data_IF_268034175570
#
_entry.id   IF_268034175570
#
_cell.length_a   1.000
_cell.length_b   1.000
_cell.length_c   1.000
_cell.angle_alpha   90.00
_cell.angle_beta   90.00
_cell.angle_gamma   90.00
#
_symmetry.space_group_name_H-M   'P 1'
#
loop_
_entity.id
_entity.type
_entity.pdbx_description
1 polymer ?
#
# COMPACT_ATOMS: atom_id res chain seq x y z
N UNK A 1 27.82 -32.55 4.50
CA UNK A 1 28.12 -32.27 3.46
C UNK A 1 27.82 -30.66 3.52
N UNK A 2 28.84 -30.19 4.01
CA UNK A 2 28.59 -28.19 3.84
C UNK A 2 28.69 -28.19 2.22
N UNK A 3 27.84 -28.01 1.72
CA UNK A 3 27.52 -27.15 0.56
C UNK A 3 28.04 -25.87 0.04
N UNK A 4 29.45 -25.62 -0.47
CA UNK A 4 30.19 -24.24 -0.97
C UNK A 4 29.33 -23.27 -0.96
N UNK A 5 29.16 -21.90 -0.44
CA UNK A 5 28.38 -20.67 -0.38
C UNK A 5 29.36 -20.13 -1.72
N UNK A 6 29.44 -20.63 -3.03
CA UNK A 6 29.72 -20.19 -4.07
C UNK A 6 28.42 -19.03 -3.99
N UNK A 7 30.01 -17.86 -4.55
CA UNK A 7 29.40 -16.10 -4.58
C UNK A 7 28.13 -16.41 -5.30
N UNK A 8 26.93 -15.87 -4.59
CA UNK A 8 25.62 -15.71 -5.42
C UNK A 8 25.28 -14.72 -5.99
N UNK A 9 24.88 -14.68 -6.85
CA UNK A 9 24.97 -13.49 -7.99
C UNK A 9 24.09 -12.14 -7.75
N UNK A 10 24.40 -11.27 -7.98
CA UNK A 10 23.23 -10.12 -7.76
C UNK A 10 21.89 -10.21 -8.62
N UNK A 11 21.97 -11.23 -9.64
CA UNK A 11 20.73 -11.17 -10.56
C UNK A 11 19.32 -11.18 -9.90
N UNK A 12 19.30 -12.43 -8.71
CA UNK A 12 17.87 -12.90 -8.01
C UNK A 12 17.96 -12.06 -7.26
N UNK A 13 18.68 -11.17 -6.58
CA UNK A 13 18.42 -9.47 -5.33
C UNK A 13 17.79 -8.61 -6.42
N UNK A 14 17.76 -8.20 -7.86
CA UNK A 14 17.89 -7.33 -8.61
C UNK A 14 16.57 -7.76 -9.03
N UNK A 15 16.18 -9.36 -9.34
CA UNK A 15 14.69 -9.61 -9.42
C UNK A 15 13.75 -9.29 -8.73
N UNK A 16 13.93 -9.45 -7.40
CA UNK A 16 13.59 -9.26 -6.25
C UNK A 16 13.52 -8.09 -5.48
N UNK A 17 14.20 -6.63 -6.10
CA UNK A 17 14.00 -5.69 -6.04
C UNK A 17 13.41 -5.50 -7.40
N UNK A 18 13.14 -5.46 -8.21
CA UNK A 18 12.44 -5.03 -9.61
C UNK A 18 10.80 -5.16 -9.15
N UNK A 19 10.86 -6.95 -8.53
CA UNK A 19 9.44 -7.87 -8.38
C UNK A 19 8.36 -6.38 -7.02
N UNK A 20 9.14 -5.87 -6.40
CA UNK A 20 9.23 -4.83 -5.45
C UNK A 20 8.99 -3.31 -5.73
N UNK A 21 9.45 -3.00 -6.87
CA UNK A 21 9.35 -1.99 -7.83
C UNK A 21 8.21 -2.10 -8.36
N UNK A 22 7.56 -3.07 -8.62
CA UNK A 22 6.12 -3.48 -9.32
C UNK A 22 4.77 -2.92 -8.55
N UNK A 23 5.30 -3.81 -7.10
CA UNK A 23 4.68 -3.62 -6.43
C UNK A 23 3.67 -2.14 -6.20
N UNK A 24 5.11 -1.28 -5.80
CA UNK A 24 5.08 0.27 -5.50
C UNK A 24 3.87 1.23 -6.92
N UNK A 25 4.56 0.78 -8.05
CA UNK A 25 4.24 1.32 -9.26
C UNK A 25 2.77 0.93 -9.16
N UNK A 26 2.57 -0.56 -9.08
CA UNK A 26 0.82 -0.70 -9.69
C UNK A 26 0.13 -0.92 -8.84
N UNK A 27 0.34 -0.41 -7.56
CA UNK A 27 -0.44 0.08 -6.19
C UNK A 27 -0.91 1.78 -6.43
N UNK A 28 0.01 2.55 -6.71
CA UNK A 28 -0.08 3.67 -7.36
C UNK A 28 -0.52 3.88 -8.40
N UNK A 29 -0.64 3.52 -9.66
CA UNK A 29 -1.26 3.57 -10.77
C UNK A 29 -3.39 2.64 -10.56
N UNK A 30 -2.88 1.66 -9.57
CA UNK A 30 -4.43 1.69 -9.00
C UNK A 30 -5.44 2.99 -8.46
N UNK A 31 -4.37 3.52 -7.38
CA UNK A 31 -5.07 4.79 -7.33
C UNK A 31 -4.94 5.82 -7.55
N UNK A 32 -4.08 6.24 -8.98
CA UNK A 32 -4.10 7.19 -9.89
C UNK A 32 -5.20 7.39 -11.02
N UNK A 33 -5.97 5.88 -11.20
CA UNK A 33 -7.19 5.56 -11.77
C UNK A 33 -7.99 6.09 -11.67
N UNK A 34 -8.22 6.33 -10.46
CA UNK A 34 -9.80 7.00 -9.15
C UNK A 34 -10.36 8.03 -10.80
N UNK A 35 -9.92 9.02 -10.73
CA UNK A 35 -10.14 10.26 -11.23
C UNK A 35 -10.56 10.15 -12.71
N UNK A 36 -9.43 9.32 -13.94
CA UNK A 36 -9.86 8.94 -15.21
C UNK A 36 -11.21 7.73 -14.92
N UNK A 37 -11.19 7.19 -14.24
CA UNK A 37 -12.10 5.52 -14.18
C UNK A 37 -13.78 6.77 -13.45
N UNK A 38 -13.73 7.92 -12.78
CA UNK A 38 -14.40 8.25 -12.42
C UNK A 38 -15.09 8.82 -13.66
N UNK A 39 -14.18 9.41 -14.91
CA UNK A 39 -15.03 9.78 -16.04
C UNK A 39 -15.37 8.62 -16.58
N UNK A 40 -14.49 7.70 -16.99
CA UNK A 40 -14.61 6.48 -17.85
C UNK A 40 -16.04 6.04 -18.28
N UNK A 41 -16.50 5.74 -16.60
CA UNK A 41 -17.79 4.68 -15.57
C UNK A 41 -18.48 5.44 -15.21
N UNK A 42 -18.14 6.77 -14.63
CA UNK A 42 -19.29 7.44 -13.71
C UNK A 42 -19.77 8.56 -14.44
N UNK A 43 -19.78 8.64 -15.31
CA UNK A 43 -20.15 9.62 -15.89
C UNK A 43 -21.71 10.05 -15.96
N UNK A 44 -22.49 9.52 -15.87
CA UNK A 44 -24.17 8.98 -15.81
C UNK A 44 -24.50 9.33 -14.29
N UNK A 45 -23.41 9.01 -13.18
CA UNK A 45 -23.55 9.19 -11.69
C UNK A 45 -23.83 10.42 -11.66
N UNK A 46 -24.65 10.80 -10.85
CA UNK A 46 -24.81 12.06 -9.98
C UNK A 46 -24.38 12.59 -8.56
N UNK A 47 -25.20 11.31 -8.55
CA UNK A 47 -25.57 11.75 -6.99
C UNK A 47 -24.20 10.88 -5.53
N UNK A 48 -23.70 9.91 -6.51
CA UNK A 48 -22.54 9.15 -5.36
C UNK A 48 -21.09 8.68 -6.56
N UNK A 49 -20.90 9.83 -7.11
CA UNK A 49 -20.15 9.80 -7.90
C UNK A 49 -18.54 9.56 -7.43
N UNK A 50 -18.05 10.64 -6.51
CA UNK A 50 -16.78 10.65 -5.78
C UNK A 50 -17.11 9.07 -4.82
N UNK A 51 -17.77 8.86 -3.95
CA UNK A 51 -18.05 7.80 -2.97
C UNK A 51 -17.73 6.09 -3.89
N UNK A 52 -18.58 5.90 -5.24
CA UNK A 52 -18.05 5.27 -6.09
C UNK A 52 -16.52 4.96 -6.39
N UNK A 53 -15.99 6.08 -7.27
CA UNK A 53 -14.65 6.54 -7.37
C UNK A 53 -13.57 6.01 -6.11
N UNK A 54 -13.85 6.45 -5.37
CA UNK A 54 -12.84 6.00 -3.82
C UNK A 54 -13.19 4.61 -3.43
N UNK A 55 -14.71 3.83 -3.76
CA UNK A 55 -13.95 2.45 -3.94
C UNK A 55 -13.21 1.61 -4.16
N UNK A 56 -12.24 2.19 -5.74
CA UNK A 56 -11.22 1.47 -6.38
C UNK A 56 -9.81 1.07 -5.42
N UNK A 57 -9.87 2.08 -4.24
CA UNK A 57 -9.05 1.99 -2.90
C UNK A 57 -9.67 0.79 -1.93
N UNK A 58 -10.74 0.84 -1.93
CA UNK A 58 -11.93 0.44 -0.81
C UNK A 58 -11.31 -1.42 -1.09
N UNK A 59 -11.50 -1.39 -2.56
CA UNK A 59 -11.89 -2.77 -3.04
C UNK A 59 -10.15 -3.69 -2.81
N UNK A 60 -9.15 -2.20 -3.00
CA UNK A 60 -7.80 -2.79 -3.19
C UNK A 60 -7.30 -3.45 -1.73
N UNK A 61 -7.58 -2.32 -1.35
CA UNK A 61 -7.31 -2.22 0.50
C UNK A 61 -7.61 -3.55 1.54
N UNK A 62 -8.77 -3.72 0.83
CA UNK A 62 -9.48 -5.15 1.26
C UNK A 62 -8.40 -6.71 0.62
N UNK A 63 -7.93 -6.29 -0.11
CA UNK A 63 -7.37 -7.51 -0.44
C UNK A 63 -6.34 -7.95 0.63
N UNK A 64 -5.81 -6.66 1.14
CA UNK A 64 -4.32 -6.85 1.94
C UNK A 64 -5.21 -7.14 3.57
N UNK A 65 -6.22 -6.65 3.47
CA UNK A 65 -7.16 -7.36 5.07
C UNK A 65 -7.47 -8.88 5.10
N UNK A 66 -8.23 -9.04 3.78
CA UNK A 66 -8.49 -10.66 3.92
C UNK A 66 -7.45 -11.72 3.19
N UNK A 67 -6.22 -11.55 2.95
CA UNK A 67 -5.24 -12.07 2.53
C UNK A 67 -4.06 -12.11 3.10
N UNK A 68 -3.66 -10.96 3.78
CA UNK A 68 -1.93 -11.31 4.44
C UNK A 68 -1.73 -12.13 5.39
N UNK A 69 -2.69 -12.31 6.22
CA UNK A 69 -2.75 -14.00 7.06
C UNK A 69 -2.47 -15.39 6.55
N UNK A 70 -3.20 -15.01 5.59
CA UNK A 70 -3.51 -16.17 4.58
C UNK A 70 -2.17 -16.31 3.95
N UNK A 71 -1.70 -15.89 3.75
CA UNK A 71 -0.36 -15.97 2.99
C UNK A 71 1.10 -16.11 3.49
N UNK A 72 1.03 -15.88 4.79
CA UNK A 72 2.12 -15.83 6.02
C UNK A 72 1.98 -17.18 6.08
N UNK A 73 0.72 -18.17 6.30
CA UNK A 73 0.62 -19.58 6.13
C UNK A 73 0.91 -20.26 5.12
N UNK A 74 0.36 -19.75 3.67
CA UNK A 74 0.84 -20.35 2.68
C UNK A 74 2.75 -20.06 2.46
N UNK A 75 3.42 -19.17 2.38
CA UNK A 75 4.90 -19.19 2.68
C UNK A 75 5.24 -20.27 3.38
N UNK A 76 4.85 -20.38 5.03
CA UNK A 76 5.58 -22.08 6.04
C UNK A 76 5.20 -22.65 5.37
N UNK A 77 3.79 -23.26 4.22
CA UNK A 77 3.48 -24.82 3.80
C UNK A 77 4.81 -24.68 2.48
N UNK A 78 4.02 -23.57 1.72
CA UNK A 78 5.46 -24.08 0.40
C UNK A 78 6.47 -23.49 0.06
N UNK A 79 6.78 -22.76 0.80
CA UNK A 79 8.23 -21.64 0.64
C UNK A 79 7.78 -20.30 0.06
N UNK A 80 9.20 -19.64 -0.34
CA UNK A 80 9.49 -18.49 -0.60
C UNK A 80 9.07 -17.97 -1.97
N UNK A 81 9.80 -18.95 -3.06
CA UNK A 81 9.59 -18.82 -4.55
C UNK A 81 8.32 -19.26 -5.22
N UNK A 82 7.91 -20.60 -4.46
CA UNK A 82 5.94 -21.03 -4.86
C UNK A 82 5.47 -19.90 -4.61
N UNK A 83 5.42 -19.00 -3.36
CA UNK A 83 4.32 -18.52 -2.81
C UNK A 83 4.76 -17.18 -3.65
N UNK A 84 5.97 -16.38 -3.98
CA UNK A 84 6.66 -15.19 -4.65
C UNK A 84 5.70 -15.59 -6.94
N UNK A 85 5.57 -16.68 -6.65
CA UNK A 85 5.14 -16.93 -8.66
C UNK A 85 3.69 -16.80 -8.64
N UNK A 86 3.08 -17.26 -6.87
CA UNK A 86 1.70 -17.38 -7.13
C UNK A 86 0.71 -16.34 -6.69
N UNK A 87 1.81 -14.86 -5.87
CA UNK A 87 1.41 -13.96 -5.57
C UNK A 87 1.76 -13.28 -6.84
N UNK A 88 2.87 -13.01 -7.82
CA UNK A 88 2.33 -12.47 -9.45
C UNK A 88 1.19 -13.32 -10.62
N UNK A 89 1.41 -14.41 -10.13
CA UNK A 89 -0.06 -15.13 -10.84
C UNK A 89 -1.62 -14.47 -10.56
N UNK A 90 -1.72 -14.29 -9.20
CA UNK A 90 -2.84 -13.16 -8.68
C UNK A 90 -2.79 -11.68 -9.45
N UNK A 91 -1.24 -11.35 -9.66
CA UNK A 91 -1.41 -9.69 -10.12
C UNK A 91 -1.98 -10.15 -11.46
N UNK A 92 -1.49 -11.03 -12.71
CA UNK A 92 -1.18 -11.46 -13.84
C UNK A 92 -3.42 -10.87 -14.08
N UNK A 93 -3.44 -12.16 -13.10
CA UNK A 93 -5.38 -12.23 -13.22
C UNK A 93 -5.93 -10.92 -12.43
N UNK A 94 -5.34 -10.10 -11.81
CA UNK A 94 -5.88 -9.28 -11.76
C UNK A 94 -5.74 -7.76 -12.67
N UNK A 95 -5.09 -7.77 -13.44
CA UNK A 95 -4.64 -7.10 -14.84
C UNK A 95 -5.33 -7.58 -16.33
N UNK A 96 -5.24 -9.04 -15.95
CA UNK A 96 -6.79 -9.77 -16.97
C UNK A 96 -8.17 -9.03 -17.06
N UNK A 97 -8.55 -9.03 -15.57
CA UNK A 97 -9.87 -8.18 -14.85
C UNK A 97 -9.93 -6.97 -15.44
N UNK A 98 -8.74 -6.26 -15.35
CA UNK A 98 -8.42 -4.51 -15.63
C UNK A 98 -9.06 -4.79 -17.45
N UNK A 99 -8.21 -5.49 -17.93
CA UNK A 99 -8.70 -5.47 -19.26
C UNK A 99 -9.81 -6.00 -19.95
N UNK A 100 -10.98 -7.07 -18.96
CA UNK A 100 -12.08 -7.12 -19.62
C UNK A 100 -12.86 -6.28 -19.20
N UNK A 101 -12.89 -5.27 -17.74
CA UNK A 101 -13.04 -4.50 -17.30
C UNK A 101 -13.35 -3.42 -18.98
N UNK A 102 -12.47 -3.02 -19.14
CA UNK A 102 -12.32 -2.15 -20.10
C UNK A 102 -13.35 -2.21 -22.15
N UNK A 103 -12.80 -3.90 -21.96
CA UNK A 103 -13.48 -4.42 -23.32
C UNK A 103 -15.22 -4.49 -22.76
N UNK A 104 -15.19 -5.01 -21.71
CA UNK A 104 -16.78 -5.01 -20.92
C UNK A 104 -17.61 -3.64 -21.58
N UNK A 105 -16.62 -2.40 -21.22
CA UNK A 105 -17.10 -1.28 -21.54
C UNK A 105 -17.03 -0.59 -22.93
N UNK A 106 -16.30 -1.23 -23.52
CA UNK A 106 -16.16 -0.79 -24.74
C UNK A 106 -17.67 -1.50 -25.39
N UNK A 107 -17.59 -3.05 -25.66
CA UNK A 107 -18.14 -3.94 -26.14
C UNK A 107 -19.93 -3.77 -26.42
N UNK A 108 -20.02 -3.98 -24.41
CA UNK A 108 -21.31 -3.73 -23.52
C UNK A 108 -21.51 -2.60 -22.54
N UNK A 109 -20.94 -1.57 -22.98
CA UNK A 109 -21.15 -0.09 -22.02
C UNK A 109 -22.56 0.09 -21.94
N UNK A 110 -23.62 -0.68 -22.51
CA UNK A 110 -25.05 0.06 -22.16
C UNK A 110 -25.44 -0.93 -21.05
N UNK A 111 -24.85 -2.45 -20.79
CA UNK A 111 -25.15 -3.14 -19.69
C UNK A 111 -24.86 -2.60 -18.17
N UNK A 112 -25.50 -2.62 -17.34
CA UNK A 112 -25.24 -2.01 -15.69
C UNK A 112 -26.37 -2.35 -15.17
N UNK A 113 -26.15 -1.37 -13.86
CA UNK A 113 -26.77 -1.52 -12.70
C UNK A 113 -27.54 -0.37 -11.97
N UNK A 114 -28.78 -0.45 -11.69
CA UNK A 114 -29.59 0.90 -11.64
C UNK A 114 -29.00 0.96 -10.13
N UNK A 115 -28.25 2.10 -9.24
CA UNK A 115 -28.36 1.94 -7.94
C UNK A 115 -28.72 3.42 -7.58
N UNK A 116 -30.07 3.35 -6.82
CA UNK A 116 -31.17 4.88 -7.13
C UNK A 116 -31.54 5.31 -8.37
N UNK A 117 -31.25 6.75 -8.83
CA UNK A 117 -31.22 7.09 -10.27
C UNK A 117 -30.11 6.94 -11.02
N UNK A 118 -28.99 6.81 -10.67
CA UNK A 118 -27.51 6.19 -11.40
C UNK A 118 -27.35 5.41 -11.87
N UNK A 119 -26.94 5.66 -13.00
CA UNK A 119 -26.46 3.90 -13.98
C UNK A 119 -25.35 3.60 -14.02
N UNK A 120 -24.81 2.23 -13.36
CA UNK A 120 -23.25 2.37 -13.05
C UNK A 120 -22.90 1.03 -13.83
N UNK A 121 -22.15 1.09 -14.52
CA UNK A 121 -22.00 -0.10 -16.19
C UNK A 121 -21.14 -1.17 -15.27
N UNK A 122 -21.44 -2.02 -15.84
CA UNK A 122 -20.66 -3.98 -15.42
C UNK A 122 -19.62 -3.82 -15.45
N UNK A 123 -18.60 -2.92 -16.75
CA UNK A 123 -17.40 -3.50 -16.07
C UNK A 123 -16.73 -2.18 -15.48
N UNK A 124 -17.49 -1.62 -14.43
CA UNK A 124 -16.86 -0.73 -13.11
C UNK A 124 -16.46 -2.11 -12.37
N UNK A 125 -17.72 -2.91 -12.10
CA UNK A 125 -17.70 -4.01 -10.71
C UNK A 125 -16.84 -4.75 -11.26
N UNK A 126 -16.27 -5.33 -12.43
CA UNK A 126 -15.31 -6.01 -12.91
C UNK A 126 -14.13 -5.48 -12.60
N UNK A 127 -13.88 -4.23 -12.76
CA UNK A 127 -12.65 -3.35 -12.60
C UNK A 127 -12.34 -3.50 -10.83
N UNK A 128 -13.54 -2.99 -9.98
CA UNK A 128 -13.28 -3.36 -8.44
C UNK A 128 -12.67 -4.91 -8.18
N UNK A 129 -13.34 -5.57 -8.98
CA UNK A 129 -12.91 -7.27 -8.91
C UNK A 129 -11.03 -7.26 -9.01
N UNK A 130 -10.94 -6.88 -10.07
CA UNK A 130 -9.96 -6.14 -10.45
C UNK A 130 -8.65 -5.28 -9.45
N UNK A 131 -9.11 -4.75 -8.92
CA UNK A 131 -8.44 -4.25 -7.81
C UNK A 131 -8.08 -4.97 -6.70
N UNK A 132 -9.12 -5.30 -6.30
CA UNK A 132 -9.02 -6.53 -4.92
C UNK A 132 -8.09 -7.48 -5.12
N UNK A 133 -8.49 -8.30 -6.36
CA UNK A 133 -7.33 -8.66 -7.39
C UNK A 133 -5.47 -8.21 -7.36
N UNK A 134 -5.35 -7.19 -7.08
CA UNK A 134 -4.32 -5.85 -7.50
C UNK A 134 -3.83 -5.83 -5.99
N UNK A 135 -4.93 -5.53 -5.02
CA UNK A 135 -4.35 -5.48 -3.47
C UNK A 135 -3.61 -6.67 -2.75
N UNK A 136 -5.04 -7.93 -3.39
CA UNK A 136 -4.08 -9.18 -2.58
C UNK A 136 -2.96 -9.72 -3.01
N UNK A 137 -2.77 -9.58 -4.67
CA UNK A 137 -1.28 -9.52 -4.99
C UNK A 137 -0.44 -8.96 -3.98
N UNK A 138 -0.71 -7.41 -4.02
CA UNK A 138 0.56 -6.56 -3.64
C UNK A 138 0.60 -6.89 -2.34
N UNK A 139 -0.28 -7.62 -1.44
CA UNK A 139 -0.17 -8.08 -0.15
C UNK A 139 0.86 -9.00 -0.19
N UNK A 140 0.28 -9.85 -0.72
CA UNK A 140 1.29 -11.47 -1.04
C UNK A 140 2.30 -11.52 -1.19
N UNK A 141 2.90 -10.37 -1.99
CA UNK A 141 4.33 -9.88 -2.37
C UNK A 141 5.07 -9.24 -1.30
N UNK A 142 4.40 -8.39 -0.56
CA UNK A 142 4.93 -7.84 0.38
C UNK A 142 5.41 -8.73 1.62
N UNK A 143 4.29 -9.85 2.21
CA UNK A 143 4.73 -10.46 2.84
C UNK A 143 5.93 -11.54 2.87
N UNK A 144 6.13 -12.12 1.36
CA UNK A 144 7.02 -12.82 0.76
C UNK A 144 8.37 -11.67 0.66
N UNK A 145 8.34 -10.98 -0.09
CA UNK A 145 9.75 -9.97 -0.43
C UNK A 145 10.33 -9.36 0.75
N UNK A 146 9.98 -8.96 1.62
CA UNK A 146 10.39 -8.19 2.91
C UNK A 146 11.17 -8.98 3.69
N UNK A 147 11.01 -10.03 4.45
CA UNK A 147 11.56 -11.13 4.87
C UNK A 147 12.67 -11.59 3.73
N UNK A 148 12.44 -11.77 2.56
CA UNK A 148 13.60 -12.69 1.75
C UNK A 148 14.55 -11.53 1.18
N UNK A 149 14.56 -10.29 0.97
CA UNK A 149 15.42 -9.10 1.06
C UNK A 149 16.33 -9.29 2.38
N UNK A 150 15.38 -9.40 3.16
CA UNK A 150 16.59 -9.11 4.96
C UNK A 150 17.58 -9.95 5.08
N UNK A 151 16.97 -10.85 4.34
CA UNK A 151 17.60 -12.79 4.72
C UNK A 151 18.57 -12.58 3.31
N UNK A 152 18.36 -12.23 2.35
CA UNK A 152 19.25 -12.59 1.34
C UNK A 152 20.36 -12.60 1.32
N UNK A 153 21.55 -13.16 0.90
CA UNK A 153 22.72 -13.59 1.07
C UNK A 153 24.15 -12.77 0.25
N UNK A 154 23.46 -11.33 0.17
CA UNK A 154 24.68 -10.80 -0.86
C UNK A 154 25.71 -10.19 -0.23
N UNK A 155 26.83 -10.73 -0.67
CA UNK A 155 28.12 -10.23 -0.50
C UNK A 155 28.16 -9.12 -0.19
N UNK A 156 28.66 -8.25 1.21
CA UNK A 156 29.30 -6.89 1.23
C UNK A 156 28.23 -6.58 1.71
N UNK A 157 27.00 -6.85 1.68
CA UNK A 157 25.96 -6.16 2.71
C UNK A 157 25.40 -6.06 3.58
N UNK A 158 24.54 -5.25 4.07
CA UNK A 158 23.73 -5.94 5.52
C UNK A 158 21.91 -5.87 5.20
N UNK A 159 21.49 -6.61 6.21
CA UNK A 159 20.01 -6.24 6.02
C UNK A 159 19.72 -5.37 5.42
N UNK A 160 19.52 -3.96 6.62
CA UNK A 160 19.49 -2.99 6.37
C UNK A 160 19.37 -2.19 5.40
N UNK A 161 20.91 -2.22 5.16
CA UNK A 161 21.27 -1.19 3.47
C UNK A 161 20.10 -2.28 1.96
N UNK A 162 19.81 -3.89 1.89
CA UNK A 162 19.33 -4.77 1.05
C UNK A 162 18.05 -3.44 1.39
N UNK A 163 17.15 -3.79 2.37
CA UNK A 163 15.37 -3.13 2.29
C UNK A 163 15.82 -1.77 1.85
N UNK A 164 17.02 -0.94 2.40
CA UNK A 164 16.92 0.36 2.17
C UNK A 164 16.62 0.35 0.54
N UNK A 165 17.66 -0.09 0.23
CA UNK A 165 17.92 -0.03 -1.43
C UNK A 165 16.87 -0.64 -2.14
N UNK A 166 15.94 -1.60 -1.84
CA UNK A 166 14.58 -1.99 -2.29
C UNK A 166 13.98 -1.20 -2.05
N UNK A 167 13.69 -0.47 -0.92
CA UNK A 167 12.39 0.73 -0.49
C UNK A 167 12.73 1.97 -1.01
N UNK A 168 13.97 2.28 -1.76
CA UNK A 168 13.77 3.35 -2.58
C UNK A 168 13.71 3.05 -3.93
N UNK A 169 13.97 1.75 -4.17
CA UNK A 169 13.58 1.63 -5.85
C UNK A 169 11.75 1.48 -6.00
N UNK A 170 11.24 0.84 -4.81
CA UNK A 170 9.61 0.68 -4.44
C UNK A 170 9.29 2.03 -4.58
N UNK A 171 9.74 3.07 -3.65
CA UNK A 171 9.10 4.80 -4.02
C UNK A 171 9.43 5.19 -4.73
N UNK A 172 10.56 4.93 -6.33
CA UNK A 172 10.99 5.98 -7.30
C UNK A 172 9.38 4.99 -7.96
N UNK A 173 9.16 4.02 -8.26
CA UNK A 173 7.69 3.10 -8.56
C UNK A 173 6.66 3.82 -8.45
N UNK A 174 6.56 4.29 -7.11
CA UNK A 174 5.39 4.71 -6.79
C UNK A 174 5.14 6.67 -7.77
N UNK A 175 6.70 7.10 -7.36
CA UNK A 175 6.53 8.50 -7.75
C UNK A 175 6.42 8.45 -9.14
N UNK A 176 6.84 7.43 -10.03
CA UNK A 176 6.57 8.02 -11.38
C UNK A 176 5.53 7.31 -11.80
N UNK A 177 4.40 6.34 -11.04
CA UNK A 177 3.04 5.98 -11.65
C UNK A 177 2.31 7.07 -12.21
N UNK A 178 2.08 8.62 -11.45
CA UNK A 178 0.90 9.59 -11.82
C UNK A 178 1.08 9.98 -12.85
N UNK A 179 2.23 10.16 -13.67
CA UNK A 179 3.04 10.28 -14.66
C UNK A 179 2.45 9.50 -15.90
N UNK A 180 2.79 7.73 -15.39
CA UNK A 180 2.68 6.86 -16.51
C UNK A 180 1.07 6.83 -16.51
N UNK A 181 0.08 7.29 -15.65
CA UNK A 181 -1.22 6.95 -15.70
C UNK A 181 -1.40 8.18 -16.58
N UNK A 182 -1.32 9.25 -16.23
CA UNK A 182 -1.55 10.76 -17.71
C UNK A 182 -1.01 10.69 -18.82
N UNK A 183 0.07 10.44 -18.51
CA UNK A 183 1.00 10.46 -19.99
C UNK A 183 1.33 9.13 -21.27
N UNK A 184 1.03 8.03 -20.52
CA UNK A 184 1.05 7.07 -20.88
C UNK A 184 -0.30 6.29 -21.10
N UNK A 185 -1.09 5.85 -20.07
CA UNK A 185 -2.30 5.37 -20.38
C UNK A 185 -3.70 6.26 -21.20
N UNK A 186 -3.75 7.55 -20.42
CA UNK A 186 -4.16 8.73 -21.13
C UNK A 186 -3.34 10.06 -21.98
N UNK A 187 -2.64 9.37 -22.67
CA UNK A 187 -1.57 10.43 -22.93
C UNK A 187 -2.47 10.81 -24.84
N UNK A 188 -2.04 12.30 -24.79
CA UNK A 188 -3.18 13.01 -25.78
C UNK A 188 -4.71 13.33 -25.54
N UNK A 189 -5.22 12.99 -24.14
CA UNK A 189 -6.73 13.01 -24.25
C UNK A 189 -6.92 13.78 -22.75
N UNK A 190 -7.66 14.89 -23.45
CA UNK A 190 -8.19 15.47 -22.04
C UNK A 190 -9.33 14.93 -21.00
N UNK A 191 -8.80 14.99 -19.68
CA UNK A 191 -9.88 14.37 -18.51
C UNK A 191 -10.75 14.12 -18.66
N UNK A 192 -11.96 15.49 -19.25
CA UNK A 192 -12.74 15.08 -19.88
C UNK A 192 -13.75 14.49 -20.88
N UNK A 193 -12.29 13.79 -20.91
CA UNK A 193 -12.81 12.95 -22.47
C UNK A 193 -12.26 11.73 -22.40
N UNK A 194 -12.09 11.01 -21.05
CA UNK A 194 -11.55 9.82 -21.04
C UNK A 194 -12.41 8.72 -20.95
N UNK A 195 -11.85 7.87 -22.27
CA UNK A 195 -12.81 6.58 -22.45
C UNK A 195 -12.22 5.32 -21.88
N UNK A 196 -13.15 4.33 -21.57
CA UNK A 196 -12.16 3.09 -21.23
C UNK A 196 -11.89 1.92 -22.35
N UNK A 197 -11.75 2.41 -23.57
CA UNK A 197 -11.37 1.53 -24.66
C UNK A 197 -9.79 1.96 -24.50
N UNK A 198 -9.18 3.46 -24.18
CA UNK A 198 -8.00 3.63 -23.76
C UNK A 198 -7.21 2.95 -22.37
N UNK A 199 -7.45 2.52 -22.16
CA UNK A 199 -7.40 1.50 -20.90
C UNK A 199 -6.64 0.12 -21.46
N UNK A 200 -7.44 -0.23 -22.46
CA UNK A 200 -7.12 -1.57 -22.98
C UNK A 200 -5.23 -1.99 -23.35
N UNK A 201 -4.60 -1.36 -23.90
CA UNK A 201 -3.54 -0.96 -24.50
C UNK A 201 -2.35 -1.23 -23.17
N UNK A 202 -2.68 -0.34 -22.61
CA UNK A 202 -1.76 -0.31 -21.26
C UNK A 202 -1.89 -1.01 -20.18
N UNK A 203 -3.27 -1.66 -19.64
CA UNK A 203 -3.28 -2.81 -19.12
C UNK A 203 -2.62 -4.44 -20.11
N UNK A 204 -3.14 -4.25 -21.19
CA UNK A 204 -2.50 -5.65 -21.77
C UNK A 204 -0.70 -5.94 -21.69
N UNK A 205 -0.22 -4.75 -21.84
CA UNK A 205 1.20 -3.89 -21.86
C UNK A 205 1.78 -4.67 -20.54
N UNK A 206 0.88 -3.60 -19.51
CA UNK A 206 1.65 -4.42 -18.24
C UNK A 206 1.65 -5.84 -17.15
N UNK A 207 0.23 -6.71 -18.25
CA UNK A 207 -0.18 -7.65 -17.95
C UNK A 207 1.25 -8.72 -18.50
N UNK A 208 1.67 -8.16 -19.78
CA UNK A 208 2.26 -9.27 -20.64
C UNK A 208 3.73 -8.87 -20.02
N UNK A 209 4.10 -7.90 -19.20
CA UNK A 209 5.31 -7.65 -18.44
C UNK A 209 5.38 -8.48 -17.21
N UNK A 210 4.22 -8.18 -16.56
CA UNK A 210 4.37 -8.87 -15.18
C UNK A 210 4.41 -10.58 -15.82
N UNK A 211 3.34 -10.79 -16.47
CA UNK A 211 3.43 -12.10 -17.20
C UNK A 211 4.91 -12.68 -17.44
N UNK A 212 5.65 -12.14 -17.58
CA UNK A 212 7.03 -12.13 -18.15
C UNK A 212 8.29 -12.20 -17.32
N UNK A 213 7.72 -11.57 -16.12
CA UNK A 213 8.61 -11.07 -14.94
C UNK A 213 8.40 -12.25 -13.86
N UNK A 214 6.78 -13.05 -14.37
CA UNK A 214 6.28 -13.89 -13.67
C UNK A 214 7.21 -15.44 -13.98
N UNK A 215 7.04 -15.73 -15.22
CA UNK A 215 8.15 -16.70 -16.17
C UNK A 215 9.46 -16.91 -16.04
N UNK A 216 9.85 -15.17 -15.92
CA UNK A 216 11.44 -15.19 -15.67
C UNK A 216 11.61 -15.71 -13.86
N UNK A 217 10.77 -15.19 -12.89
CA UNK A 217 10.85 -15.49 -12.06
C UNK A 217 10.53 -16.87 -11.57
N UNK A 218 10.03 -17.94 -12.35
CA UNK A 218 9.46 -19.52 -11.91
C UNK A 218 11.43 -20.13 -12.74
N UNK A 219 11.69 -19.42 -13.31
CA UNK A 219 13.56 -19.96 -14.07
C UNK A 219 14.74 -19.48 -13.13
N UNK A 220 14.47 -18.41 -12.43
CA UNK A 220 15.73 -18.33 -11.91
C UNK A 220 15.43 -18.93 -10.20
N UNK A 221 17.54 -19.03 -10.01
CA UNK A 221 17.47 -19.93 -8.90
C UNK A 221 17.46 -18.92 -7.81
N UNK A 222 16.22 -18.91 -7.36
CA UNK A 222 16.18 -18.06 -5.86
C UNK A 222 16.41 -19.04 -5.05
N UNK A 223 17.31 -18.31 -3.89
CA UNK A 223 17.77 -19.60 -2.59
C UNK A 223 16.52 -19.68 -2.01
N UNK A 224 16.50 -20.45 -1.29
CA UNK A 224 15.37 -21.12 0.09
C UNK A 224 15.92 -20.99 1.42
N UNK A 225 15.51 -20.09 2.11
CA UNK A 225 15.94 -19.38 3.23
C UNK A 225 15.14 -20.46 4.39
N UNK A 226 16.04 -20.96 4.82
CA UNK A 226 15.85 -22.06 6.02
C UNK A 226 15.39 -21.65 7.67
N UNK A 227 14.78 -20.94 7.32
CA UNK A 227 14.63 -20.26 8.70
C UNK A 227 13.15 -20.31 9.38
N UNK A 228 12.08 -20.69 8.25
CA UNK A 228 10.76 -20.57 8.53
C UNK A 228 10.15 -22.07 9.03
N UNK A 229 11.00 -23.21 8.27
CA UNK A 229 10.65 -24.26 8.97
C UNK A 229 10.24 -24.44 10.49
N UNK A 230 11.65 -23.93 11.00
CA UNK A 230 11.50 -24.84 12.44
C UNK A 230 10.33 -24.52 13.37
N UNK A 231 10.23 -23.01 13.01
CA UNK A 231 9.22 -22.81 14.15
C UNK A 231 7.92 -23.01 13.83
N UNK A 232 7.51 -24.23 12.71
CA UNK A 232 6.43 -25.04 12.33
C UNK A 232 6.50 -26.38 13.32
N UNK A 233 7.65 -26.95 13.31
CA UNK A 233 7.77 -28.28 13.38
C UNK A 233 7.88 -28.42 15.22
N UNK A 234 8.35 -27.68 15.89
CA UNK A 234 8.37 -27.46 17.41
C UNK A 234 6.86 -27.13 17.93
N UNK A 235 6.06 -26.70 17.17
CA UNK A 235 4.50 -26.56 17.42
C UNK A 235 4.05 -27.77 17.37
N UNK A 236 4.32 -28.82 16.23
CA UNK A 236 3.70 -30.33 15.74
C UNK A 236 4.34 -31.32 16.48
N UNK A 237 5.77 -30.86 16.76
CA UNK A 237 6.50 -32.38 17.47
C UNK A 237 7.05 -31.97 18.61
N UNK A 238 6.17 -30.79 19.81
CA UNK A 238 5.81 -31.33 21.26
C UNK A 238 4.72 -31.77 21.79
N UNK A 239 4.25 -32.38 21.03
CA UNK A 239 3.33 -33.61 21.54
C UNK A 239 3.82 -35.22 22.03
N UNK A 240 5.35 -35.13 21.97
CA UNK A 240 5.80 -36.30 22.22
C UNK A 240 7.37 -36.38 23.32
N UNK A 241 7.04 -35.03 23.96
CA UNK A 241 8.24 -35.07 24.76
C UNK A 241 8.36 -34.79 26.09
N UNK A 242 8.39 -35.45 27.42
CA UNK A 242 7.99 -34.50 28.69
C UNK A 242 8.94 -33.49 29.16
N UNK A 243 8.27 -32.18 29.27
CA UNK A 243 9.21 -30.99 29.66
C UNK A 243 9.19 -31.69 31.00
N UNK A 244 10.50 -30.94 32.00
CA UNK A 244 10.69 -30.68 33.04
C UNK A 244 9.93 -29.81 33.47
N UNK A 245 9.76 -30.02 34.72
CA UNK A 245 8.15 -29.08 35.51
C UNK A 245 8.30 -27.46 35.86
N UNK A 246 9.79 -27.12 35.72
CA UNK A 246 10.00 -25.81 35.59
C UNK A 246 9.29 -24.79 34.25
N UNK A 247 9.06 -25.27 33.22
CA UNK A 247 8.62 -24.20 32.42
C UNK A 247 7.40 -24.15 32.03
N UNK A 248 6.37 -24.84 32.70
CA UNK A 248 4.88 -24.88 32.64
C UNK A 248 3.96 -23.50 33.00
N UNK A 249 4.68 -22.80 34.15
CA UNK A 249 4.07 -21.53 34.48
C UNK A 249 4.33 -20.45 34.00
N UNK A 250 4.66 -20.46 32.62
CA UNK A 250 4.97 -19.14 31.62
C UNK A 250 3.70 -18.89 30.64
N UNK A 251 2.62 -18.36 31.48
CA UNK A 251 1.08 -18.47 30.58
C UNK A 251 1.70 -17.47 29.42
N UNK A 252 1.95 -17.99 28.20
CA UNK A 252 2.53 -17.00 26.98
C UNK A 252 1.22 -15.95 26.96
N UNK A 253 1.69 -14.21 26.91
CA UNK A 253 0.76 -13.16 27.08
C UNK A 253 0.40 -13.28 25.91
N UNK A 254 -0.79 -12.77 25.67
CA UNK A 254 -1.54 -12.47 24.54
C UNK A 254 -0.96 -11.10 23.60
N UNK A 255 -0.61 -11.63 22.26
CA UNK A 255 -0.37 -10.21 21.97
C UNK A 255 -0.61 -8.46 22.42
N UNK A 256 -1.79 -8.92 22.39
CA UNK A 256 -3.07 -7.56 22.35
C UNK A 256 -2.78 -7.12 23.97
N UNK A 257 -2.27 -7.74 25.25
CA UNK A 257 -1.83 -7.04 26.45
C UNK A 257 -0.73 -5.88 26.09
N UNK A 258 -0.36 -5.82 25.02
CA UNK A 258 0.91 -4.85 24.99
C UNK A 258 -0.06 -3.43 24.82
N UNK A 259 0.16 -2.61 25.34
CA UNK A 259 -0.46 -1.74 25.38
C UNK A 259 0.03 -0.79 23.81
N UNK A 260 1.44 -0.83 24.16
CA UNK A 260 2.25 0.36 22.92
C UNK A 260 1.82 -0.13 21.49
N UNK A 261 1.52 -1.85 21.54
CA UNK A 261 1.25 -2.67 20.29
C UNK A 261 -0.23 -2.39 19.54
N UNK A 262 -0.66 -2.46 20.54
CA UNK A 262 -2.62 -2.04 20.54
C UNK A 262 -2.45 -0.89 19.84
N UNK A 263 -2.30 0.38 20.53
CA UNK A 263 -2.63 1.66 19.80
C UNK A 263 -1.71 2.05 18.76
N UNK A 264 -0.22 1.09 18.67
CA UNK A 264 0.50 0.99 17.11
C UNK A 264 -0.57 0.82 16.03
N UNK A 265 -1.23 -0.76 16.27
CA UNK A 265 -2.21 -0.96 15.01
C UNK A 265 -2.98 -0.02 14.90
N UNK A 266 -3.81 0.55 15.94
CA UNK A 266 -4.90 1.49 16.03
C UNK A 266 -4.09 3.15 14.89
N UNK A 267 -3.19 3.28 15.41
CA UNK A 267 -2.49 4.29 14.61
C UNK A 267 -2.21 4.34 13.05
N UNK A 268 -1.29 2.98 13.20
CA UNK A 268 -1.26 2.66 11.60
C UNK A 268 -2.60 2.35 10.59
N UNK A 269 -3.53 2.28 11.07
CA UNK A 269 -4.90 2.34 10.19
C UNK A 269 -5.04 3.54 10.05
N UNK A 270 -4.97 4.42 11.10
CA UNK A 270 -5.07 5.91 10.68
C UNK A 270 -3.99 6.54 9.53
N UNK A 271 -3.22 6.05 10.20
CA UNK A 271 -1.74 6.80 9.08
C UNK A 271 -2.01 5.89 8.05
N UNK A 272 -1.94 5.12 7.22
CA UNK A 272 -2.35 4.24 5.87
C UNK A 272 -3.57 5.36 5.33
N UNK A 273 -4.67 5.18 6.23
CA UNK A 273 -5.99 6.15 6.17
C UNK A 273 -5.79 7.32 5.52
N UNK A 274 -4.58 8.05 6.32
CA UNK A 274 -4.54 9.56 6.16
C UNK A 274 -3.79 9.43 4.75
N UNK A 275 -2.64 8.41 4.53
CA UNK A 275 -1.45 8.44 3.50
C UNK A 275 -2.41 8.43 2.26
N UNK A 276 -3.04 7.49 2.05
CA UNK A 276 -4.03 6.69 0.90
C UNK A 276 -4.69 7.80 0.26
N UNK A 277 -5.55 8.50 1.37
CA UNK A 277 -6.63 9.64 1.26
C UNK A 277 -6.21 10.38 0.80
N UNK A 278 -4.90 11.39 1.02
CA UNK A 278 -4.03 12.20 0.20
C UNK A 278 -3.64 11.99 -0.90
N UNK A 279 -2.66 10.68 -1.32
CA UNK A 279 -2.05 10.43 -2.22
C UNK A 279 -3.19 10.19 -3.49
N UNK A 280 -4.54 9.91 -3.29
CA UNK A 280 -5.26 9.52 -4.02
C UNK A 280 -6.42 10.06 -4.23
N UNK A 281 -7.25 11.17 -3.26
CA UNK A 281 -8.69 11.58 -3.58
C UNK A 281 -7.83 13.67 -3.84
N UNK A 282 -6.72 13.55 -3.68
CA UNK A 282 -6.11 14.95 -3.36
C UNK A 282 -6.81 15.08 -5.83
N UNK A 283 -6.53 13.86 -6.48
CA UNK A 283 -6.02 13.99 -7.97
C UNK A 283 -8.12 13.98 -8.13
N UNK A 284 -8.71 13.54 -7.32
CA UNK A 284 -10.22 13.91 -7.35
C UNK A 284 -10.52 15.49 -6.86
N UNK A 285 -10.00 15.87 -6.25
CA UNK A 285 -10.21 17.48 -5.35
C UNK A 285 -9.81 18.58 -6.74
N UNK A 286 -8.05 17.82 -7.48
CA UNK A 286 -7.78 19.18 -8.46
C UNK A 286 -8.45 18.68 -9.46
N UNK A 287 -8.91 17.86 -9.72
CA UNK A 287 -10.18 17.80 -11.04
C UNK A 287 -11.37 18.08 -10.71
N UNK A 288 -11.55 18.42 -10.00
CA UNK A 288 -12.90 19.02 -9.03
C UNK A 288 -12.92 21.15 -9.28
N UNK A 289 -11.43 21.42 -8.83
CA UNK A 289 -11.43 22.54 -9.27
C UNK A 289 -10.93 22.99 -10.43
N UNK A 290 -10.19 21.75 -11.46
CA UNK A 290 -10.05 22.55 -12.77
C UNK A 290 -11.12 22.58 -13.19
N UNK A 291 -12.17 22.00 -12.78
CA UNK A 291 -13.70 22.42 -13.59
C UNK A 291 -14.29 23.72 -12.87
N UNK A 292 -13.77 24.42 -11.91
CA UNK A 292 -14.24 25.58 -11.44
C UNK A 292 -13.18 26.39 -12.07
N UNK A 293 -12.25 26.49 -13.21
CA UNK A 293 -11.54 26.89 -13.85
C UNK A 293 -9.61 27.30 -13.31
N UNK A 294 -9.54 26.09 -12.27
CA UNK A 294 -8.11 26.40 -11.54
C UNK A 294 -7.02 25.84 -12.72
N UNK A 295 -5.96 26.35 -13.03
CA UNK A 295 -5.35 25.65 -13.66
C UNK A 295 -4.03 24.41 -12.58
N UNK A 296 -4.55 23.44 -12.60
CA UNK A 296 -4.14 22.45 -11.62
C UNK A 296 -3.39 20.72 -12.71
N UNK A 297 -2.68 20.21 -12.12
CA UNK A 297 -1.86 19.19 -12.76
C UNK A 297 -1.97 18.06 -11.39
N UNK A 298 -3.01 17.39 -12.23
CA UNK A 298 -3.47 15.84 -10.73
C UNK A 298 -2.23 15.11 -10.90
N UNK A 299 -1.98 14.76 -11.77
CA UNK A 299 -0.52 14.18 -11.65
C UNK A 299 1.09 14.48 -11.42
N UNK A 300 0.51 15.88 -11.54
CA UNK A 300 1.98 16.55 -10.60
C UNK A 300 2.04 16.99 -9.32
N UNK A 301 0.70 16.84 -8.88
CA UNK A 301 0.44 17.14 -7.41
C UNK A 301 0.82 15.35 -6.91
N UNK A 302 -0.23 14.70 -7.46
CA UNK A 302 0.11 13.22 -6.77
C UNK A 302 1.89 12.63 -6.68
N UNK A 303 2.22 13.32 -8.19
CA UNK A 303 3.80 13.03 -7.91
C UNK A 303 5.12 13.94 -7.05
N UNK A 304 4.59 14.93 -7.24
CA UNK A 304 5.17 15.64 -5.68
C UNK A 304 5.06 14.78 -4.21
N UNK A 305 3.41 14.64 -4.14
CA UNK A 305 3.09 13.64 -2.46
C UNK A 305 4.00 12.82 -2.71
N UNK A 306 4.12 11.79 -4.08
CA UNK A 306 5.19 10.63 -3.68
C UNK A 306 6.36 10.68 -3.84
N UNK A 307 6.84 11.69 -4.65
CA UNK A 307 8.29 11.95 -4.61
C UNK A 307 8.81 12.29 -3.28
N UNK A 308 7.67 13.02 -2.44
CA UNK A 308 7.92 13.50 -1.29
C UNK A 308 8.68 12.47 -0.03
N UNK A 309 7.84 11.30 -0.55
CA UNK A 309 8.24 10.28 0.50
C UNK A 309 9.76 9.57 0.06
N UNK A 310 10.14 9.72 -1.15
CA UNK A 310 10.99 9.60 -1.63
C UNK A 310 12.41 10.41 -1.16
N UNK A 311 12.10 11.98 -1.06
CA UNK A 311 12.70 12.22 -0.74
C UNK A 311 12.89 12.25 0.84
N UNK A 312 11.65 12.43 1.41
CA UNK A 312 12.00 12.23 2.88
C UNK A 312 12.88 10.92 3.73
N UNK A 313 12.72 9.96 2.60
CA UNK A 313 13.24 8.72 3.63
C UNK A 313 14.37 9.16 3.23
N UNK A 314 14.94 9.88 2.49
CA UNK A 314 16.64 9.75 1.85
C UNK A 314 17.05 10.75 2.72
N UNK A 315 16.25 11.84 3.37
CA UNK A 315 16.71 12.93 4.25
C UNK A 315 16.43 11.77 5.28
N UNK A 316 15.56 11.49 5.91
CA UNK A 316 15.88 10.56 7.60
C UNK A 316 16.67 9.58 7.17
N UNK A 317 17.16 8.97 6.83
CA UNK A 317 18.73 7.97 6.55
C UNK A 317 20.07 8.71 6.91
N UNK A 318 19.76 10.25 7.00
CA UNK A 318 21.09 10.94 7.15
C UNK A 318 20.81 11.42 8.58
N UNK A 319 19.69 11.17 9.35
CA UNK A 319 18.61 11.68 10.49
C UNK A 319 19.30 10.51 11.30
N UNK A 320 20.92 10.35 11.46
CA UNK A 320 20.82 8.89 12.41
C UNK A 320 21.30 9.15 13.75
N UNK A 321 21.25 10.27 14.10
CA UNK A 321 20.70 10.22 15.79
C UNK A 321 19.24 10.95 16.28
N UNK A 322 18.02 11.22 15.38
CA UNK A 322 17.23 11.25 16.01
C UNK A 322 16.06 9.85 16.24
N UNK A 323 15.86 10.35 17.51
CA UNK A 323 14.91 8.93 17.75
C UNK A 323 13.38 8.99 16.86
N UNK A 324 13.08 7.90 16.66
CA UNK A 324 11.90 7.76 15.97
C UNK A 324 10.34 8.57 17.07
N UNK A 325 10.43 8.50 17.92
CA UNK A 325 9.31 9.68 18.72
C UNK A 325 9.32 10.90 18.35
N UNK A 326 10.44 11.68 18.94
CA UNK A 326 10.54 13.18 18.38
C UNK A 326 10.30 13.22 16.80
N UNK A 327 10.90 12.62 16.20
CA UNK A 327 10.26 12.46 14.46
C UNK A 327 9.46 12.38 14.43
N UNK A 328 8.37 11.25 15.20
CA UNK A 328 7.17 11.16 14.52
C UNK A 328 6.49 12.60 15.13
N UNK A 329 6.58 12.99 16.03
CA UNK A 329 5.64 14.30 16.68
C UNK A 329 6.03 15.31 15.72
N UNK A 330 7.09 15.82 15.33
CA UNK A 330 7.32 16.72 14.87
C UNK A 330 7.15 16.93 13.13
N UNK A 331 7.19 15.88 12.40
CA UNK A 331 6.58 15.73 11.07
C UNK A 331 5.30 15.34 11.07
N UNK A 332 4.12 14.63 12.05
CA UNK A 332 2.95 14.82 12.01
C UNK A 332 2.29 16.52 12.32
N UNK A 333 3.07 17.23 13.39
CA UNK A 333 3.02 18.51 13.77
C UNK A 333 3.13 19.66 12.54
N UNK A 334 3.74 19.00 11.52
CA UNK A 334 4.38 19.57 10.27
C UNK A 334 2.93 19.27 9.18
N UNK A 335 2.54 17.86 8.91
CA UNK A 335 2.12 17.99 8.50
C UNK A 335 0.30 18.15 8.51
N UNK A 336 -0.24 18.56 10.02
CA UNK A 336 -1.18 18.81 10.26
C UNK A 336 -0.97 20.87 9.99
N UNK A 337 -0.10 21.30 10.24
CA UNK A 337 -0.39 22.92 9.84
C UNK A 337 -0.37 23.01 8.28
N UNK A 338 0.54 21.60 7.59
CA UNK A 338 0.21 21.76 6.22
C UNK A 338 -1.16 21.70 5.51
N UNK A 339 -1.28 20.79 5.96
CA UNK A 339 -3.18 20.40 5.79
C UNK A 339 -4.05 21.14 6.21
N UNK A 340 -4.20 22.17 7.21
CA UNK A 340 -5.13 23.39 7.66
C UNK A 340 -4.61 23.92 6.68
N UNK A 341 -3.74 24.92 6.17
CA UNK A 341 -3.21 25.96 5.35
C UNK A 341 -3.99 25.49 4.28
N UNK A 342 -3.29 24.18 3.56
CA UNK A 342 -4.04 23.69 2.47
C UNK A 342 -5.27 23.54 2.32
N UNK A 343 -6.70 23.29 3.58
CA UNK A 343 -7.40 23.26 3.57
C UNK A 343 -8.53 25.15 3.44
N UNK A 344 -7.82 25.35 4.17
CA UNK A 344 -8.35 27.04 4.43
C UNK A 344 -8.15 27.80 3.03
N UNK A 345 -6.99 27.57 2.36
CA UNK A 345 -6.12 28.25 1.43
C UNK A 345 -7.03 27.20 0.16
N UNK A 346 -7.11 26.60 0.26
CA UNK A 346 -7.76 25.69 -1.12
C UNK A 346 -6.26 25.14 -2.27
N UNK A 347 -5.14 25.41 -1.32
CA UNK A 347 -3.74 25.05 -2.08
C UNK A 347 -3.71 24.00 -2.15
N UNK A 348 -3.81 23.49 -3.12
CA UNK A 348 -3.05 21.77 -3.03
C UNK A 348 -1.87 21.54 -3.34
N UNK A 349 -1.29 22.49 -3.54
CA UNK A 349 0.49 22.49 -3.64
C UNK A 349 1.27 21.99 -1.88
N UNK A 350 0.36 22.34 -0.90
CA UNK A 350 0.61 22.60 0.41
C UNK A 350 0.26 21.24 0.34
N UNK A 351 -0.72 20.66 0.11
CA UNK A 351 -1.21 19.22 0.23
C UNK A 351 -0.40 18.53 -0.39
N UNK A 352 0.15 18.64 -1.39
CA UNK A 352 1.06 18.03 -1.75
C UNK A 352 2.85 17.60 -0.90
N UNK A 353 2.99 18.60 -0.93
CA UNK A 353 3.99 18.96 0.00
C UNK A 353 3.84 18.32 1.30
N UNK A 354 2.38 17.69 2.02
CA UNK A 354 2.68 16.05 3.04
C UNK A 354 3.27 15.55 3.28
N UNK A 355 3.33 15.03 1.57
CA UNK A 355 4.11 13.76 1.10
C UNK A 355 5.55 13.72 1.86
N UNK A 356 6.09 14.74 1.62
CA UNK A 356 7.70 15.23 2.53
C UNK A 356 7.71 14.86 3.59
N UNK A 357 6.26 14.58 5.04
CA UNK A 357 6.87 14.30 6.18
C UNK A 357 6.19 12.77 6.60
N UNK A 358 5.22 12.96 5.54
CA UNK A 358 4.33 11.44 6.09
C UNK A 358 5.63 10.41 5.35
N UNK A 359 6.67 10.37 4.46
CA UNK A 359 7.86 9.42 4.53
C UNK A 359 8.35 8.95 5.46
N UNK A 360 8.15 9.44 6.71
CA UNK A 360 8.74 8.46 7.73
C UNK A 360 7.80 8.05 8.91
N UNK A 361 6.73 8.48 8.87
CA UNK A 361 5.73 8.15 9.88
C UNK A 361 5.46 6.40 9.92
N UNK A 362 4.99 6.04 9.05
CA UNK A 362 5.52 4.32 8.99
C UNK A 362 6.68 3.66 10.21
N UNK A 363 7.71 4.13 9.43
CA UNK A 363 8.68 3.35 10.07
C UNK A 363 8.90 4.01 11.39
N UNK A 364 8.58 5.44 11.76
CA UNK A 364 8.59 5.81 13.15
C UNK A 364 7.30 4.80 14.33
N UNK A 365 6.22 4.74 13.55
CA UNK A 365 4.87 3.98 14.19
C UNK A 365 5.24 2.47 14.45
N UNK A 366 5.86 1.99 13.66
CA UNK A 366 6.29 0.45 13.63
C UNK A 366 7.12 -0.26 14.50
N UNK A 367 8.45 1.01 14.82
CA UNK A 367 9.37 0.84 15.45
C UNK A 367 8.90 1.25 17.11
N UNK A 368 8.28 2.32 17.21
CA UNK A 368 7.67 2.12 18.44
C UNK A 368 6.31 1.22 18.89
N UNK A 369 5.52 0.61 18.27
CA UNK A 369 4.79 -0.35 18.43
C UNK A 369 5.31 -1.74 18.39
N UNK A 370 6.73 -2.12 17.69
CA UNK A 370 7.44 -3.61 18.64
C UNK A 370 8.53 -3.27 19.46
N UNK A 371 8.59 -2.17 19.99
CA UNK A 371 9.75 -2.03 20.79
C UNK A 371 9.88 -2.75 22.18
N UNK A 372 10.55 -3.92 22.29
CA UNK A 372 10.86 -4.94 23.38
C UNK A 372 9.98 -5.90 23.53
N UNK A 373 9.35 -6.54 22.17
CA UNK A 373 8.61 -7.17 22.29
C UNK A 373 9.37 -8.42 21.82
N UNK A 374 10.38 -8.37 21.40
CA UNK A 374 11.41 -9.64 21.25
C UNK A 374 10.84 -10.57 20.84
N UNK A 375 10.76 -11.84 21.13
CA UNK A 375 10.10 -12.90 20.71
C UNK A 375 8.36 -12.85 20.12
N UNK A 376 7.69 -12.03 20.63
CA UNK A 376 6.51 -11.50 19.96
C UNK A 376 6.27 -10.76 18.88
N UNK A 377 7.58 -9.98 18.47
CA UNK A 377 8.32 -9.43 17.14
C UNK A 377 7.80 -9.28 15.44
N UNK A 378 7.70 -10.91 15.69
CA UNK A 378 7.05 -11.95 14.47
C UNK A 378 5.65 -11.46 14.14
N UNK A 379 4.93 -12.21 15.40
CA UNK A 379 3.23 -12.00 15.53
C UNK A 379 3.15 -10.66 15.16
N UNK A 380 3.38 -9.49 15.91
CA UNK A 380 3.24 -7.87 16.34
C UNK A 380 3.33 -7.25 14.77
N UNK A 381 4.38 -8.07 13.94
CA UNK A 381 4.72 -7.32 12.85
C UNK A 381 3.23 -7.30 12.10
N UNK A 382 3.12 -9.61 11.70
CA UNK A 382 1.69 -9.73 11.18
C UNK A 382 0.33 -8.83 11.24
N UNK A 383 0.17 -9.06 12.59
CA UNK A 383 -0.80 -8.03 13.17
C UNK A 383 -0.78 -6.36 12.75
N UNK A 384 0.47 -5.77 12.64
CA UNK A 384 0.60 -4.55 12.31
C UNK A 384 -0.20 -4.36 10.86
N UNK A 385 0.51 -4.99 10.50
CA UNK A 385 -0.10 -5.13 8.62
C UNK A 385 -1.53 -5.25 8.73
N UNK A 386 -2.79 -5.85 9.49
CA UNK A 386 -3.75 -5.56 9.22
C UNK A 386 -4.27 -4.02 9.59
N UNK A 387 -3.52 -3.05 10.40
CA UNK A 387 -4.06 -2.00 10.22
C UNK A 387 -3.95 -1.01 8.92
N UNK A 388 -2.95 -1.71 7.88
CA UNK A 388 -3.08 -0.97 6.21
C UNK A 388 -4.13 -1.26 5.88
N UNK A 389 -5.45 -1.95 6.26
CA UNK A 389 -6.57 -1.30 5.88
C UNK A 389 -7.66 -0.31 5.81
N UNK A 390 -6.85 0.76 6.69
CA UNK A 390 -7.46 2.30 6.86
C UNK A 390 -7.35 2.85 5.67
N UNK A 391 -6.41 2.32 4.77
CA UNK A 391 -6.41 2.96 3.46
C UNK A 391 -7.27 2.75 2.59
N UNK A 392 -8.35 1.81 3.32
CA UNK A 392 -9.73 1.46 2.20
C UNK A 392 -10.89 2.68 2.73
N UNK A 393 -10.65 2.31 4.10
CA UNK A 393 -12.01 3.16 4.97
C UNK A 393 -12.34 4.59 4.69
N UNK A 394 -10.73 4.91 5.32
CA UNK A 394 -10.80 6.77 5.07
C UNK A 394 -10.84 7.80 3.76
N UNK A 395 -10.36 6.90 2.73
CA UNK A 395 -10.70 7.51 1.22
C UNK A 395 -12.60 7.72 0.48
N UNK A 396 -12.80 6.27 1.15
CA UNK A 396 -14.20 6.31 1.26
C UNK A 396 -14.88 7.16 1.68
N UNK A 397 -14.94 7.37 3.06
CA UNK A 397 -15.32 8.33 4.35
C UNK A 397 -15.05 10.09 3.76
N UNK A 398 -13.83 9.75 2.95
CA UNK A 398 -13.72 11.49 2.73
C UNK A 398 -14.81 11.59 1.57
N UNK A 399 -14.63 10.51 0.26
CA UNK A 399 -15.70 10.79 -0.72
C UNK A 399 -16.82 10.85 -0.61
N UNK A 400 -17.68 10.00 0.67
CA UNK A 400 -18.86 10.20 0.78
C UNK A 400 -19.48 11.38 1.55
N UNK A 401 -18.54 11.78 1.96
CA UNK A 401 -18.33 13.44 2.82
C UNK A 401 -18.33 14.48 1.04
N UNK A 402 -17.81 14.34 0.45
CA UNK A 402 -17.90 15.16 -0.66
C UNK A 402 -18.64 14.95 -1.82
N UNK A 403 -19.37 13.89 -1.73
CA UNK A 403 -20.66 13.58 -2.26
C UNK A 403 -22.12 14.12 -1.65
N UNK A 404 -21.79 14.30 -0.19
CA UNK A 404 -22.92 14.76 0.80
C UNK A 404 -22.42 16.52 1.04
N UNK A 405 -21.53 16.93 1.04
CA UNK A 405 -21.34 18.32 1.39
C UNK A 405 -20.98 19.14 -0.11
N UNK A 406 -21.00 18.62 -1.55
CA UNK A 406 -20.93 19.13 -2.74
C UNK A 406 -19.39 19.61 -2.87
N UNK A 407 -18.22 19.18 -2.15
CA UNK A 407 -17.06 19.79 -2.24
C UNK A 407 -16.09 19.35 -1.41
N UNK A 408 -15.19 19.05 -2.04
CA UNK A 408 -13.91 18.37 -1.51
C UNK A 408 -12.92 19.09 -0.36
N UNK A 409 -13.05 20.63 -0.32
CA UNK A 409 -12.64 21.61 0.81
C UNK A 409 -12.66 21.15 2.24
N UNK A 410 -13.39 20.82 2.99
CA UNK A 410 -13.96 19.92 4.19
C UNK A 410 -13.27 18.65 4.58
N UNK A 411 -13.91 18.18 2.84
CA UNK A 411 -13.49 16.91 3.48
C UNK A 411 -11.93 16.01 4.03
N UNK A 412 -11.05 17.20 3.93
CA UNK A 412 -10.15 17.23 4.42
C UNK A 412 -9.91 17.02 5.84
N UNK A 413 -10.88 17.32 6.36
CA UNK A 413 -10.82 17.02 7.99
C UNK A 413 -10.97 15.74 8.82
N UNK A 414 -11.31 14.58 7.29
CA UNK A 414 -11.08 13.19 7.65
C UNK A 414 -9.67 13.26 8.00
N UNK A 415 -8.81 12.98 6.80
CA UNK A 415 -7.40 13.06 7.24
C UNK A 415 -6.57 14.06 8.20
N UNK A 416 -7.02 14.85 7.95
CA UNK A 416 -6.56 16.07 9.55
C UNK A 416 -6.80 15.19 10.89
N UNK A 417 -8.31 14.70 11.32
CA UNK A 417 -8.43 14.08 12.12
C UNK A 417 -7.46 12.49 12.84
N UNK A 418 -7.60 11.95 11.22
CA UNK A 418 -6.09 10.76 11.30
C UNK A 418 -5.00 11.44 11.93
N UNK A 419 -4.28 12.51 11.27
CA UNK A 419 -2.79 13.08 11.87
C UNK A 419 -2.92 13.29 13.42
N UNK A 420 -4.21 14.27 13.83
CA UNK A 420 -4.48 14.09 15.66
C UNK A 420 -4.41 12.60 16.40
N UNK A 421 -4.38 11.43 15.69
CA UNK A 421 -4.64 10.03 16.25
C UNK A 421 -3.13 9.89 16.30
N UNK A 422 -2.28 9.88 15.12
CA UNK A 422 -0.80 9.90 15.01
C UNK A 422 -0.10 10.47 16.11
N UNK A 423 -0.41 12.09 15.81
CA UNK A 423 0.07 13.45 17.08
C UNK A 423 -0.36 12.30 18.40
N UNK A 424 -1.19 11.47 19.13
CA UNK A 424 -1.32 11.67 20.34
C UNK A 424 -0.71 10.10 20.38
N UNK A 425 -0.48 9.23 19.55
CA UNK A 425 0.25 8.25 19.65
C UNK A 425 1.51 8.70 20.20
N UNK A 426 2.30 9.28 19.38
CA UNK A 426 3.56 10.31 19.82
C UNK A 426 3.71 10.49 20.63
N UNK A 427 2.57 11.03 21.35
CA UNK A 427 2.54 11.96 22.62
C UNK A 427 2.31 11.00 24.16
N UNK A 428 1.47 10.33 23.58
CA UNK A 428 0.95 9.07 25.09
C UNK A 428 0.90 7.66 24.99
N UNK A 429 0.24 7.50 23.67
CA UNK A 429 -0.50 5.87 23.16
C UNK A 429 1.31 4.96 23.04
N UNK A 430 2.39 5.88 22.83
CA UNK A 430 3.55 4.93 22.55
C UNK A 430 4.35 4.33 23.97
N UNK A 431 3.31 4.67 25.21
CA UNK A 431 4.24 4.41 26.44
C UNK A 431 3.93 2.95 26.74
N UNK A 432 5.19 2.07 26.98
CA UNK A 432 4.92 0.72 27.31
C UNK A 432 3.90 0.75 28.74
N UNK A 433 3.55 -0.62 29.00
CA UNK A 433 2.90 -0.36 30.25
C UNK A 433 4.25 -1.15 31.27
N UNK A 434 4.24 -0.37 32.22
CA UNK A 434 5.46 -1.10 33.47
C UNK A 434 4.78 -2.66 33.71
N UNK A 435 5.40 -3.62 33.72
CA UNK A 435 4.91 -4.57 34.35
C UNK A 435 4.57 -4.90 35.73
#
# INVERSE_FOLDING_TARGET
MKQSITSRSAGPFLLLTFIYFIVGFLTTVNGQCQGPLKIAFLSEVTTTKNSLATLISFAFFLGYLLNSAKTGRLLNKVGYKKTLIRSMLVMVLGLAFYLASALIAEYWGGAGVHISQDFVPFGYFVFLFGSYLMGTSAAMLQVVINPYIAAYPLPGTQPVQRMNFTCAVNSFGTTIAPFFVTGVMFAGVSLDRVSADQLTIPFLVMMLIIAFTTWSTSKANLPDIEGTREETQDVESEGKTTPSDDSRNAKKRSIWSFRHLKYGVITIFFYVGTEVGIGNNMNLHAMDLMGHGYDLSPALLATLYWGGFMIGRMVSAGLKNVAPRPMLITVTVAAIVLMVISMLTENLWLMAAVGLFHSVMWSCIFTLAVDGLKEYTSKASGVFMMGVFGGAVFPVLQGLLADYIGSWQFTWLVPLFCEFVILWYGLVGYKKQEA
#
